data_IF_021017580562
#
_entry.id   IF_021017580562
#
_cell.length_a   1.000
_cell.length_b   1.000
_cell.length_c   1.000
_cell.angle_alpha   90.00
_cell.angle_beta   90.00
_cell.angle_gamma   90.00
#
_symmetry.space_group_name_H-M   'P 1'
#
loop_
_entity.id
_entity.type
_entity.pdbx_description
1 polymer ?
#
# COMPACT_ATOMS: atom_id res chain seq x y z
N UNK A 1 -11.24 15.95 -11.25
CA UNK A 1 -10.44 14.25 -11.16
C UNK A 1 -9.93 13.48 -12.28
N UNK A 2 -9.04 13.33 -12.63
CA UNK A 2 -8.34 12.50 -13.64
C UNK A 2 -9.03 11.33 -13.94
N UNK A 3 -8.78 10.90 -15.52
CA UNK A 3 -9.61 9.52 -15.84
C UNK A 3 -9.04 8.40 -15.09
N UNK A 4 -9.73 7.13 -14.38
CA UNK A 4 -9.14 5.79 -13.78
C UNK A 4 -8.79 5.09 -15.27
N UNK A 5 -9.41 5.12 -15.92
CA UNK A 5 -9.17 4.41 -17.46
C UNK A 5 -9.25 5.70 -18.59
N UNK A 6 -8.13 4.67 -19.33
CA UNK A 6 -7.65 5.18 -21.10
C UNK A 6 -8.64 4.33 -22.32
N UNK A 7 -9.90 4.43 -22.84
CA UNK A 7 -9.66 3.66 -24.04
C UNK A 7 -8.69 3.98 -25.07
N UNK A 8 -8.27 2.80 -25.53
CA UNK A 8 -7.41 2.45 -27.00
C UNK A 8 -7.66 1.82 -27.66
N UNK A 9 -7.36 2.16 -29.06
CA UNK A 9 -7.54 0.65 -30.27
C UNK A 9 -6.64 -0.07 -30.25
N UNK A 10 -6.71 -1.88 -30.15
CA UNK A 10 -5.40 -2.37 -29.86
C UNK A 10 -6.27 -3.56 -30.96
N UNK A 11 -5.14 -3.95 -31.85
CA UNK A 11 -5.30 -5.41 -32.15
C UNK A 11 -4.89 -6.63 -31.61
N UNK A 12 -6.54 -7.46 -31.48
CA UNK A 12 -5.92 -8.63 -30.85
C UNK A 12 -6.36 -9.57 -31.93
N UNK A 13 -5.30 -10.86 -31.67
CA UNK A 13 -5.08 -11.52 -32.36
C UNK A 13 -5.58 -13.26 -31.59
N UNK A 14 -5.75 -13.65 -32.00
CA UNK A 14 -7.02 -15.32 -31.36
C UNK A 14 -6.86 -16.22 -32.42
N UNK A 15 -7.04 -17.69 -31.84
CA UNK A 15 -7.27 -18.17 -33.35
C UNK A 15 -8.44 -18.61 -33.94
N UNK A 16 -9.66 -17.38 -33.85
CA UNK A 16 -10.24 -16.68 -34.17
C UNK A 16 -9.89 -15.69 -35.26
N UNK A 17 -8.92 -15.29 -35.52
CA UNK A 17 -8.33 -14.43 -36.77
C UNK A 17 -7.85 -13.52 -35.60
N UNK A 18 -7.63 -11.94 -36.70
CA UNK A 18 -6.84 -10.64 -35.97
C UNK A 18 -8.12 -9.87 -36.33
N UNK A 19 -8.36 -9.03 -35.43
CA UNK A 19 -9.62 -7.59 -35.35
C UNK A 19 -8.99 -6.42 -34.19
N UNK A 20 -9.58 -5.70 -35.19
CA UNK A 20 -9.17 -4.06 -34.30
C UNK A 20 -10.48 -4.19 -33.19
N UNK A 21 -10.29 -3.53 -32.08
CA UNK A 21 -11.34 -3.08 -31.05
C UNK A 21 -10.50 -2.39 -30.01
N UNK A 22 -11.67 -1.88 -29.46
CA UNK A 22 -11.54 -0.66 -28.08
C UNK A 22 -11.01 -1.34 -26.78
N UNK A 23 -9.84 -1.08 -26.33
CA UNK A 23 -9.27 -1.91 -25.11
C UNK A 23 -9.64 -0.96 -24.24
N UNK A 24 -10.11 -1.15 -22.68
CA UNK A 24 -9.81 0.11 -21.68
C UNK A 24 -8.19 -0.38 -20.72
N UNK A 25 -7.75 0.80 -20.81
CA UNK A 25 -6.21 0.28 -19.98
C UNK A 25 -6.14 1.51 -18.67
N UNK A 26 -5.84 1.00 -17.29
CA UNK A 26 -5.52 1.48 -16.44
C UNK A 26 -5.01 3.25 -16.58
N UNK A 27 -5.31 4.07 -15.80
CA UNK A 27 -4.85 5.07 -16.36
C UNK A 27 -3.24 5.40 -15.45
N UNK A 28 -2.42 5.91 -16.17
CA UNK A 28 -1.14 6.07 -15.25
C UNK A 28 -0.60 7.72 -15.71
N UNK A 29 -0.66 8.01 -14.97
CA UNK A 29 -0.19 9.88 -14.71
C UNK A 29 0.47 9.84 -13.46
N UNK A 30 1.50 11.21 -13.82
CA UNK A 30 2.40 11.69 -12.67
C UNK A 30 1.41 12.65 -11.93
N UNK A 31 1.86 12.46 -10.21
CA UNK A 31 1.44 12.90 -8.99
C UNK A 31 2.41 13.81 -8.59
N UNK A 32 2.88 14.82 -7.87
CA UNK A 32 3.82 15.41 -7.46
C UNK A 32 2.88 15.54 -6.35
N UNK A 33 3.62 15.68 -5.13
CA UNK A 33 3.55 15.98 -4.15
C UNK A 33 3.97 16.78 -3.62
N UNK A 34 3.19 17.73 -2.87
CA UNK A 34 4.18 18.78 -1.77
C UNK A 34 3.99 19.13 -0.56
N UNK A 35 5.12 19.55 -0.15
CA UNK A 35 4.92 19.16 1.65
C UNK A 35 5.10 20.96 1.52
N UNK A 36 4.05 21.92 2.16
CA UNK A 36 4.26 23.74 2.53
C UNK A 36 4.73 24.23 0.86
N UNK A 37 4.68 24.01 -0.31
CA UNK A 37 4.79 24.38 -1.29
C UNK A 37 5.94 23.67 -1.63
N UNK A 38 6.90 23.04 -1.42
CA UNK A 38 8.24 22.33 -1.53
C UNK A 38 8.07 21.15 -2.20
N UNK A 39 8.21 20.67 -3.25
CA UNK A 39 8.28 19.29 -4.09
C UNK A 39 8.85 18.62 -3.41
N UNK A 40 8.42 17.27 -2.76
CA UNK A 40 8.79 15.73 -1.96
C UNK A 40 9.20 15.08 -2.98
N UNK A 41 8.33 14.64 -3.72
CA UNK A 41 8.37 13.82 -4.26
C UNK A 41 7.38 13.50 -5.56
N UNK A 42 7.55 13.10 -6.58
CA UNK A 42 6.86 12.65 -7.77
C UNK A 42 6.88 11.11 -8.14
N UNK A 43 5.46 10.80 -8.08
CA UNK A 43 5.06 9.27 -8.34
C UNK A 43 3.88 9.14 -9.49
N UNK A 44 4.13 7.91 -10.03
CA UNK A 44 3.40 7.23 -10.87
C UNK A 44 2.50 6.77 -10.52
N UNK A 45 1.09 7.32 -10.94
CA UNK A 45 -0.04 6.82 -9.77
C UNK A 45 -1.11 6.56 -10.62
N UNK A 46 -2.52 5.39 -10.60
CA UNK A 46 -3.73 5.43 -11.09
C UNK A 46 -4.45 6.81 -10.73
N UNK A 47 -5.02 7.73 -10.90
CA UNK A 47 -5.86 8.74 -11.04
C UNK A 47 -7.07 8.27 -9.43
N UNK A 48 -7.13 9.29 -8.27
CA UNK A 48 -8.16 8.94 -7.32
C UNK A 48 -7.41 8.52 -6.72
N UNK A 49 -8.10 9.13 -5.11
CA UNK A 49 -7.81 8.70 -3.59
C UNK A 49 -6.70 9.47 -3.58
N UNK A 50 -5.96 10.57 -4.43
CA UNK A 50 -4.55 10.59 -4.12
C UNK A 50 -4.45 11.71 -2.68
N UNK A 51 -5.61 12.27 -1.93
CA UNK A 51 -4.90 12.41 -0.73
C UNK A 51 -4.66 11.62 0.26
N UNK A 52 -5.38 10.72 0.45
CA UNK A 52 -5.21 9.08 0.78
C UNK A 52 -3.71 8.66 0.53
N UNK A 53 -3.37 8.74 -0.43
CA UNK A 53 -2.10 8.31 -0.92
C UNK A 53 -0.90 9.24 -0.74
N UNK A 54 -1.25 10.57 -0.42
CA UNK A 54 -0.42 11.67 0.34
C UNK A 54 -0.17 11.32 1.64
N UNK A 55 -1.43 11.11 2.45
CA UNK A 55 -1.58 10.97 3.91
C UNK A 55 -0.86 9.58 4.53
N UNK A 56 -0.99 8.56 3.40
CA UNK A 56 -0.44 7.19 3.84
C UNK A 56 1.23 6.85 3.64
N UNK A 57 1.71 8.06 2.21
CA UNK A 57 3.32 8.18 1.94
C UNK A 57 3.52 8.92 3.09
N UNK A 58 3.22 10.12 3.45
CA UNK A 58 3.93 10.99 4.70
C UNK A 58 3.82 10.42 5.99
N UNK A 59 2.89 9.01 6.42
CA UNK A 59 2.47 8.93 7.75
C UNK A 59 3.69 6.96 7.51
N UNK A 60 4.02 6.80 6.42
CA UNK A 60 4.66 5.53 6.14
C UNK A 60 6.14 5.98 6.14
N UNK A 61 6.75 7.02 5.50
CA UNK A 61 8.14 7.25 5.59
C UNK A 61 8.31 8.74 6.93
N UNK A 62 7.34 8.62 7.70
CA UNK A 62 7.38 8.81 9.19
C UNK A 62 7.64 10.68 9.08
N UNK A 63 6.50 10.87 8.41
CA UNK A 63 6.58 12.74 8.29
C UNK A 63 5.45 12.88 8.99
N UNK A 64 4.39 12.14 9.10
CA UNK A 64 3.47 12.05 10.30
C UNK A 64 3.18 11.19 11.17
N UNK A 65 2.67 11.48 12.30
CA UNK A 65 1.89 11.13 13.31
C UNK A 65 0.54 10.38 13.55
N UNK A 66 0.12 11.44 13.39
CA UNK A 66 -1.60 11.23 13.27
C UNK A 66 -2.37 12.37 12.27
N UNK A 67 -3.65 12.10 11.95
CA UNK A 67 -4.27 12.74 10.47
C UNK A 67 -4.27 14.54 11.07
N UNK A 68 -4.18 15.11 12.40
CA UNK A 68 -3.90 16.14 12.86
C UNK A 68 -2.99 16.59 12.09
N UNK A 69 -1.57 16.19 12.04
CA UNK A 69 -0.18 17.05 10.98
C UNK A 69 -0.62 17.41 10.08
N UNK A 70 -1.75 17.45 9.19
CA UNK A 70 -1.73 18.04 8.21
C UNK A 70 -2.94 18.72 8.77
N UNK A 71 -2.91 20.32 8.31
CA UNK A 71 -3.87 20.89 8.32
C UNK A 71 -4.66 21.28 6.88
N UNK A 72 -4.24 21.08 5.71
CA UNK A 72 -4.93 21.08 4.43
C UNK A 72 -4.04 20.39 3.28
N UNK A 73 -4.76 19.85 2.26
CA UNK A 73 -4.61 19.02 1.59
C UNK A 73 -5.20 19.49 0.22
N UNK A 74 -4.98 20.21 -0.62
CA UNK A 74 -5.06 20.76 -1.92
C UNK A 74 -4.85 20.39 -3.01
N UNK A 75 -5.44 20.13 -3.93
CA UNK A 75 -4.77 20.42 -5.61
C UNK A 75 -4.66 22.18 -5.59
N UNK A 76 -3.10 21.82 -6.30
CA UNK A 76 -2.78 23.14 -7.24
C UNK A 76 -3.58 22.90 -8.76
N UNK A 77 -3.14 24.13 -9.32
CA UNK A 77 -3.49 24.46 -10.86
C UNK A 77 -2.64 23.67 -11.29
N UNK A 78 -2.59 22.97 -12.03
CA UNK A 78 -1.63 22.47 -13.15
C UNK A 78 -2.27 22.21 -14.60
N UNK A 79 -2.16 23.15 -15.72
CA UNK A 79 -3.11 23.08 -17.28
C UNK A 79 -2.02 21.88 -17.64
N UNK A 80 -2.91 21.51 -18.66
CA UNK A 80 -2.90 20.83 -19.74
C UNK A 80 -2.31 21.86 -20.86
N UNK A 81 -2.08 21.38 -22.05
CA UNK A 81 -2.31 22.22 -23.49
C UNK A 81 -3.34 22.96 -23.60
N UNK A 82 -4.45 22.44 -23.38
CA UNK A 82 -6.20 22.92 -23.49
C UNK A 82 -6.38 23.80 -22.49
N UNK A 83 -5.51 24.10 -21.70
CA UNK A 83 -5.68 24.83 -20.49
C UNK A 83 -6.89 24.23 -19.35
N UNK A 84 -6.73 23.01 -18.70
CA UNK A 84 -7.55 22.32 -18.25
C UNK A 84 -6.74 21.62 -17.20
N UNK A 85 -7.32 22.33 -16.01
CA UNK A 85 -6.39 21.57 -14.74
C UNK A 85 -6.51 19.56 -14.88
N UNK A 86 -4.79 19.49 -14.44
CA UNK A 86 -4.88 17.78 -14.68
C UNK A 86 -4.56 17.39 -13.29
N UNK A 87 -5.12 17.74 -12.37
CA UNK A 87 -4.94 17.15 -11.05
C UNK A 87 -3.52 16.30 -10.65
N UNK A 88 -2.56 16.87 -11.18
CA UNK A 88 -1.55 16.12 -10.76
C UNK A 88 -0.18 16.80 -9.51
N UNK A 89 -0.90 18.12 -9.55
CA UNK A 89 -0.28 18.61 -8.24
C UNK A 89 -1.03 18.27 -7.11
N UNK A 90 -0.69 18.24 -6.08
CA UNK A 90 -1.22 17.89 -4.41
C UNK A 90 -0.05 18.28 -3.18
N UNK A 91 -0.49 19.50 -3.02
CA UNK A 91 -0.26 20.37 -2.02
C UNK A 91 -0.69 20.01 -0.50
N UNK A 92 0.26 19.74 0.24
CA UNK A 92 -0.13 19.30 1.74
C UNK A 92 0.21 20.45 2.77
N UNK A 93 -0.45 21.38 3.53
CA UNK A 93 -0.39 22.16 4.12
C UNK A 93 0.20 21.26 5.47
N UNK A 94 1.35 21.15 6.58
CA UNK A 94 1.02 20.69 7.25
C UNK A 94 0.56 21.61 8.92
N UNK A 95 0.34 21.07 9.96
CA UNK A 95 -0.47 21.67 10.99
C UNK A 95 1.16 22.51 11.71
N UNK A 96 0.46 23.63 12.59
CA UNK A 96 1.47 24.66 13.00
C UNK A 96 2.00 23.74 13.81
N UNK A 97 3.50 23.87 14.18
CA UNK A 97 4.61 22.82 15.53
C UNK A 97 4.74 21.13 14.57
N UNK A 98 4.41 21.28 13.37
CA UNK A 98 5.04 19.53 12.57
C UNK A 98 5.88 20.18 11.69
N UNK A 99 6.86 19.58 12.00
CA UNK A 99 8.20 19.82 11.44
C UNK A 99 8.40 19.31 9.83
N UNK A 100 9.08 20.36 9.00
CA UNK A 100 8.46 19.40 6.98
C UNK A 100 9.65 18.28 7.23
N UNK A 101 9.71 17.52 6.24
CA UNK A 101 10.76 16.76 5.98
C UNK A 101 11.74 17.00 5.53
N UNK A 102 12.55 16.82 6.32
CA UNK A 102 14.23 17.10 5.86
C UNK A 102 14.92 16.80 4.64
N UNK A 103 16.19 17.29 4.06
CA UNK A 103 16.43 17.07 2.92
C UNK A 103 17.04 16.00 2.82
N UNK A 104 17.25 15.20 3.82
CA UNK A 104 17.72 13.88 3.79
C UNK A 104 16.40 12.88 3.32
N UNK A 105 15.23 13.05 3.40
CA UNK A 105 13.63 12.49 3.05
C UNK A 105 14.11 12.81 1.51
N UNK A 106 13.54 13.92 1.24
CA UNK A 106 13.39 14.38 0.07
C UNK A 106 14.84 13.60 -1.03
N UNK A 107 16.30 13.17 -0.67
CA UNK A 107 16.74 12.60 -1.60
C UNK A 107 16.67 11.28 -1.56
N UNK A 108 16.15 10.54 -0.69
CA UNK A 108 15.34 9.04 -0.45
C UNK A 108 14.46 8.89 -1.83
N UNK A 109 13.76 9.78 -1.93
CA UNK A 109 12.19 9.80 -2.96
C UNK A 109 12.94 9.95 -4.19
N UNK A 110 14.33 10.50 -5.01
CA UNK A 110 14.89 10.35 -6.44
C UNK A 110 15.63 9.28 -6.17
N UNK A 111 15.71 8.62 -5.40
CA UNK A 111 16.56 6.96 -5.65
C UNK A 111 16.05 5.93 -5.56
N UNK A 112 14.81 5.94 -4.82
CA UNK A 112 13.83 4.51 -4.89
C UNK A 112 14.17 3.49 -5.95
N UNK A 113 14.34 3.96 -7.08
CA UNK A 113 14.32 2.59 -8.15
C UNK A 113 15.28 1.44 -8.29
N UNK A 114 16.18 1.61 -7.62
CA UNK A 114 17.21 0.93 -7.94
C UNK A 114 18.53 0.94 -6.85
N UNK A 115 18.65 1.69 -5.76
CA UNK A 115 19.47 1.68 -5.09
C UNK A 115 19.61 1.21 -3.59
N UNK A 116 20.57 0.14 -3.49
CA UNK A 116 20.88 -0.86 -2.30
C UNK A 116 21.03 -0.34 -0.96
N UNK A 117 20.31 0.07 -0.03
CA UNK A 117 20.47 0.54 1.27
C UNK A 117 20.74 -1.14 1.94
N UNK A 118 22.03 -0.74 2.49
CA UNK A 118 21.93 -2.32 3.05
C UNK A 118 20.95 -2.80 4.32
N UNK A 119 20.56 -3.75 4.21
CA UNK A 119 19.14 -4.12 4.88
C UNK A 119 18.91 -4.26 6.41
N UNK A 120 20.42 -4.49 6.99
CA UNK A 120 20.78 -3.98 8.19
C UNK A 120 20.44 -2.91 8.72
N UNK A 121 20.79 -1.65 7.65
CA UNK A 121 20.75 -0.15 7.94
C UNK A 121 18.86 -0.14 7.94
N UNK A 122 18.25 -0.06 7.02
CA UNK A 122 17.31 -0.05 7.21
C UNK A 122 16.30 -0.47 7.82
N UNK A 123 16.79 -1.77 8.69
CA UNK A 123 15.67 -2.43 9.31
C UNK A 123 15.89 -1.65 11.24
N UNK A 124 17.66 -1.31 11.00
CA UNK A 124 17.59 -0.25 12.39
C UNK A 124 16.82 1.08 12.53
N UNK A 125 17.03 2.16 11.24
CA UNK A 125 16.06 3.10 10.75
C UNK A 125 14.48 2.85 10.50
N UNK A 126 13.79 1.81 10.64
CA UNK A 126 12.43 1.27 10.63
C UNK A 126 12.18 0.98 12.07
N UNK A 127 12.88 0.85 12.90
CA UNK A 127 13.03 0.26 14.84
C UNK A 127 12.72 1.34 15.48
N UNK A 128 13.81 2.88 14.86
CA UNK A 128 13.74 4.12 15.56
C UNK A 128 12.82 5.21 14.71
N UNK A 129 11.60 4.68 14.01
CA UNK A 129 11.00 5.63 13.46
C UNK A 129 9.63 4.99 13.65
N UNK A 130 9.11 3.45 13.52
CA UNK A 130 7.94 3.06 14.33
C UNK A 130 7.22 4.07 15.50
N UNK A 131 6.50 4.24 15.30
CA UNK A 131 5.58 4.74 16.87
C UNK A 131 4.99 3.43 17.07
N UNK A 132 4.87 2.21 16.37
CA UNK A 132 4.20 0.89 16.52
C UNK A 132 4.70 -0.24 16.72
N UNK A 133 3.80 -1.19 17.46
CA UNK A 133 4.79 -2.26 17.84
C UNK A 133 4.02 -3.37 17.41
N UNK A 134 3.66 -3.93 16.20
CA UNK A 134 2.93 -5.32 15.61
C UNK A 134 2.88 -6.03 16.68
N UNK A 135 4.61 -6.37 17.39
CA UNK A 135 4.71 -7.10 18.22
C UNK A 135 3.72 -7.46 19.45
N UNK A 136 3.17 -5.89 19.76
CA UNK A 136 2.20 -6.28 20.85
C UNK A 136 0.87 -6.59 20.68
N UNK A 137 0.43 -6.23 19.56
CA UNK A 137 -0.73 -6.80 18.92
C UNK A 137 -1.32 -8.02 19.66
N UNK A 138 -2.38 -8.61 20.44
CA UNK A 138 -2.75 -9.65 20.58
C UNK A 138 -4.11 -10.43 19.40
N UNK A 139 -3.83 -9.98 18.34
CA UNK A 139 -4.61 -10.44 17.60
C UNK A 139 -4.56 -11.53 17.05
N UNK A 140 -5.40 -12.83 16.57
CA UNK A 140 -5.40 -14.02 16.20
C UNK A 140 -6.31 -13.39 14.59
N UNK A 141 -5.92 -14.79 14.14
CA UNK A 141 -6.79 -14.54 12.78
C UNK A 141 -6.71 -16.03 11.94
N UNK A 142 -8.50 -16.28 11.92
CA UNK A 142 -8.11 -18.19 11.54
C UNK A 142 -7.92 -17.69 10.12
N UNK A 143 -7.65 -19.42 9.64
CA UNK A 143 -6.63 -20.00 8.38
C UNK A 143 -7.75 -19.91 7.58
N UNK A 144 -8.96 -19.92 7.67
CA UNK A 144 -10.48 -20.27 6.90
C UNK A 144 -10.98 -18.50 6.49
N UNK A 145 -10.55 -17.60 7.50
CA UNK A 145 -10.56 -15.91 6.93
C UNK A 145 -9.58 -15.72 6.49
N UNK A 146 -8.56 -16.33 6.28
CA UNK A 146 -6.96 -16.00 5.36
C UNK A 146 -7.26 -16.26 3.84
N UNK A 147 -7.74 -17.79 4.23
CA UNK A 147 -7.89 -18.28 2.68
C UNK A 147 -9.18 -17.40 1.48
N UNK A 148 -9.93 -16.60 2.26
CA UNK A 148 -10.82 -15.59 1.77
C UNK A 148 -10.77 -14.42 1.44
N UNK A 149 -9.47 -14.16 2.15
CA UNK A 149 -9.09 -12.79 1.93
C UNK A 149 -9.17 -12.28 0.58
N UNK A 150 -8.59 -13.18 -0.53
CA UNK A 150 -7.59 -12.98 -1.81
C UNK A 150 -9.01 -13.02 -3.05
N UNK A 151 -9.82 -13.56 -2.74
CA UNK A 151 -11.05 -13.36 -3.00
C UNK A 151 -12.07 -12.20 -3.05
N UNK A 152 -12.05 -12.23 -1.53
CA UNK A 152 -12.75 -10.32 -1.30
C UNK A 152 -11.85 -9.45 -1.59
N UNK A 153 -10.55 -9.49 -1.87
CA UNK A 153 -10.16 -8.50 -2.62
C UNK A 153 -10.48 -8.44 -3.99
N UNK A 154 -10.15 -9.38 -4.31
CA UNK A 154 -10.69 -9.39 -6.03
C UNK A 154 -11.80 -9.05 -6.36
N UNK A 155 -12.83 -8.98 -5.42
CA UNK A 155 -14.16 -8.88 -5.81
C UNK A 155 -14.34 -7.11 -5.60
N UNK A 156 -13.18 -6.53 -4.80
CA UNK A 156 -13.55 -5.36 -4.65
C UNK A 156 -12.70 -4.90 -6.00
N UNK A 157 -11.64 -4.75 -6.50
CA UNK A 157 -10.98 -3.96 -7.60
C UNK A 157 -11.59 -4.42 -8.85
N UNK A 158 -12.45 -3.47 -8.94
CA UNK A 158 -13.33 -2.69 -9.88
C UNK A 158 -12.74 -2.41 -11.45
N UNK A 159 -11.52 -1.61 -10.89
CA UNK A 159 -10.99 -1.11 -12.46
C UNK A 159 -10.39 -2.29 -12.63
N UNK A 160 -9.18 -3.11 -11.95
CA UNK A 160 -9.00 -4.14 -12.25
C UNK A 160 -9.74 -4.95 -13.27
N UNK A 161 -11.09 -5.20 -13.04
CA UNK A 161 -11.95 -6.05 -14.02
C UNK A 161 -11.91 -5.58 -15.59
N UNK A 162 -11.93 -4.25 -15.24
CA UNK A 162 -12.45 -3.63 -16.77
C UNK A 162 -11.05 -3.42 -17.56
N UNK A 163 -9.59 -3.73 -16.51
CA UNK A 163 -8.44 -3.35 -17.98
C UNK A 163 -7.36 -4.61 -17.44
N UNK A 164 -7.34 -5.17 -16.15
CA UNK A 164 -6.43 -6.15 -16.22
C UNK A 164 -5.01 -5.69 -15.39
N UNK A 165 -4.76 -4.22 -15.54
CA UNK A 165 -3.87 -3.38 -15.44
C UNK A 165 -3.43 -3.07 -13.65
N UNK A 166 -3.60 -3.32 -12.73
CA UNK A 166 -3.61 -2.77 -11.28
C UNK A 166 -3.33 -3.40 -10.51
N UNK A 167 -2.68 -3.18 -9.31
CA UNK A 167 -2.77 -3.63 -8.56
C UNK A 167 -3.70 -3.32 -7.14
N UNK A 168 -3.53 -4.34 -6.28
CA UNK A 168 -4.94 -3.80 -4.90
C UNK A 168 -4.18 -4.39 -3.94
N UNK A 169 -4.62 -3.15 -2.68
CA UNK A 169 -4.26 -3.28 -0.87
C UNK A 169 -5.92 -3.62 -0.85
N UNK A 170 -5.91 -4.20 0.35
CA UNK A 170 -7.17 -4.30 1.41
C UNK A 170 -7.16 -4.38 2.86
N UNK A 171 -7.56 -3.07 3.46
CA UNK A 171 -7.43 -3.43 5.18
C UNK A 171 -8.71 -4.74 5.61
N UNK A 172 -8.51 -5.26 6.25
CA UNK A 172 -9.93 -6.74 6.52
C UNK A 172 -9.18 -6.28 8.46
N UNK A 173 -10.45 -6.07 8.89
CA UNK A 173 -10.65 -6.72 10.14
C UNK A 173 -10.21 -8.36 10.66
N UNK A 174 -9.80 -8.74 11.59
CA UNK A 174 -9.58 -10.29 12.06
C UNK A 174 -10.47 -11.43 11.58
N UNK A 175 -11.92 -10.80 11.60
CA UNK A 175 -12.97 -12.05 11.36
C UNK A 175 -13.35 -11.91 9.69
N UNK A 176 -12.45 -11.02 8.73
CA UNK A 176 -12.69 -11.26 7.14
C UNK A 176 -13.44 -9.81 6.91
N UNK A 177 -13.90 -8.85 8.19
CA UNK A 177 -14.51 -8.10 7.26
C UNK A 177 -13.96 -6.66 6.32
N UNK A 178 -13.80 -6.56 5.02
CA UNK A 178 -13.38 -5.51 4.29
C UNK A 178 -13.89 -4.37 5.06
N UNK A 179 -12.65 -3.48 5.26
CA UNK A 179 -12.63 -2.17 5.85
C UNK A 179 -12.44 -1.24 4.80
N UNK A 180 -11.51 -1.30 4.20
CA UNK A 180 -11.03 -0.67 2.53
C UNK A 180 -10.52 -1.06 1.69
N UNK A 181 -10.69 -1.57 0.45
CA UNK A 181 -9.60 -1.37 -0.46
C UNK A 181 -9.34 -0.47 -1.80
N UNK A 182 -7.96 -0.48 -2.41
CA UNK A 182 -8.01 0.30 -3.15
C UNK A 182 -7.00 0.17 -4.21
N UNK A 183 -7.03 0.37 -5.18
CA UNK A 183 -6.62 -0.46 -6.57
C UNK A 183 -5.64 1.09 -7.46
N UNK A 184 -4.43 0.69 -7.60
CA UNK A 184 -3.27 1.68 -8.22
C UNK A 184 -2.15 0.98 -9.15
N UNK A 185 -1.76 1.67 -10.16
CA UNK A 185 -0.71 0.90 -11.01
C UNK A 185 0.43 0.73 -10.48
N UNK A 186 0.45 1.32 -9.19
CA UNK A 186 1.84 1.05 -8.34
C UNK A 186 1.68 0.05 -6.82
N UNK A 187 2.02 -0.76 -6.71
CA UNK A 187 1.47 -1.59 -5.54
C UNK A 187 1.88 -0.96 -4.41
N UNK A 188 2.45 0.01 -4.32
CA UNK A 188 3.01 0.46 -3.10
C UNK A 188 2.17 2.19 -3.09
N UNK A 189 1.86 2.41 -3.92
CA UNK A 189 0.66 3.32 -4.08
C UNK A 189 -0.57 2.82 -4.00
N UNK A 190 -0.69 1.52 -4.01
CA UNK A 190 -2.00 0.77 -3.29
C UNK A 190 -2.35 1.00 -1.87
N UNK A 191 -1.17 0.80 -1.44
CA UNK A 191 -0.93 0.35 -0.18
C UNK A 191 -0.79 1.65 0.85
N UNK A 192 -0.41 2.70 0.49
CA UNK A 192 -0.26 3.98 0.53
C UNK A 192 -2.11 4.43 0.88
N UNK A 193 -2.80 4.73 -0.33
CA UNK A 193 -4.18 5.03 -0.42
C UNK A 193 -4.95 3.88 0.60
N UNK A 194 -4.56 2.76 0.79
CA UNK A 194 -4.96 1.85 2.60
C UNK A 194 -4.72 3.00 3.28
N UNK A 195 -3.63 2.66 4.10
CA UNK A 195 -3.14 3.20 4.91
C UNK A 195 -3.83 4.82 5.38
N UNK A 196 -3.65 5.50 4.06
CA UNK A 196 -4.00 7.02 4.38
C UNK A 196 -5.25 6.91 4.50
N UNK A 197 -6.20 6.15 4.14
CA UNK A 197 -7.44 5.66 4.60
C UNK A 197 -7.92 5.92 6.17
N UNK A 198 -6.85 4.52 6.28
CA UNK A 198 -7.10 4.08 7.86
C UNK A 198 -6.38 5.36 8.62
N UNK A 199 -5.74 6.21 8.25
CA UNK A 199 -5.15 7.28 9.12
C UNK A 199 -6.46 8.23 9.11
N UNK A 200 -7.12 9.24 8.12
CA UNK A 200 -8.14 9.50 7.72
C UNK A 200 -9.48 9.80 8.57
N UNK A 201 -9.83 8.08 9.08
CA UNK A 201 -10.65 7.46 9.32
C UNK A 201 -10.57 7.20 11.28
N UNK A 202 -8.52 7.69 11.45
CA UNK A 202 -8.80 7.69 12.82
C UNK A 202 -8.35 6.53 13.79
N UNK A 203 -8.02 5.64 12.28
CA UNK A 203 -7.94 4.04 12.49
C UNK A 203 -6.04 3.65 12.21
N UNK A 204 -5.11 4.48 12.91
CA UNK A 204 -3.69 4.47 13.01
C UNK A 204 -3.46 4.72 14.60
N UNK A 205 -3.38 3.62 14.81
CA UNK A 205 -2.67 1.80 14.60
C UNK A 205 -3.98 1.32 14.13
N UNK A 206 -3.37 0.97 12.77
CA UNK A 206 -4.40 -0.15 12.56
C UNK A 206 -4.29 -1.47 12.94
N UNK A 207 -4.48 -1.84 14.83
CA UNK A 207 -3.98 -3.05 15.39
C UNK A 207 -5.51 -3.57 14.83
N UNK A 208 -5.13 -5.10 14.87
CA UNK A 208 -6.37 -5.94 14.99
C UNK A 208 -6.86 -6.43 13.65
N UNK A 209 -5.61 -5.45 12.50
CA UNK A 209 -6.04 -5.55 10.93
C UNK A 209 -4.96 -6.64 10.31
N UNK A 210 -5.25 -6.99 8.97
CA UNK A 210 -4.76 -7.69 8.16
C UNK A 210 -4.60 -6.54 6.84
N UNK A 211 -3.72 -6.61 6.74
CA UNK A 211 -3.21 -5.77 5.19
C UNK A 211 -2.98 -7.23 4.16
N UNK A 212 -4.19 -6.96 3.26
CA UNK A 212 -4.31 -8.23 2.27
C UNK A 212 -3.51 -7.31 1.07
N UNK A 213 -2.80 -7.90 -0.12
CA UNK A 213 -1.98 -7.18 -0.87
C UNK A 213 -1.95 -8.12 -2.33
N UNK A 214 -2.46 -7.98 -3.83
CA UNK A 214 -2.70 -8.86 -4.56
C UNK A 214 -1.24 -9.14 -5.84
N UNK A 215 0.34 -8.54 -5.03
CA UNK A 215 1.05 -8.87 -5.62
C UNK A 215 2.30 -9.51 -4.46
N UNK A 216 3.70 -9.46 -4.99
CA UNK A 216 4.49 -9.53 -3.74
C UNK A 216 4.71 -8.87 -2.41
N UNK A 217 4.71 -9.27 -1.34
CA UNK A 217 5.66 -8.60 -0.18
C UNK A 217 7.32 -8.15 -0.46
N UNK A 218 7.26 -6.89 -0.89
CA UNK A 218 8.36 -6.69 -0.80
C UNK A 218 8.82 -5.79 1.16
N UNK A 219 9.91 -5.97 1.26
CA UNK A 219 10.64 -4.67 2.40
C UNK A 219 9.79 -3.62 2.35
N UNK A 220 9.38 -2.91 1.60
CA UNK A 220 8.64 -1.50 1.45
C UNK A 220 7.46 -1.67 1.76
N UNK A 221 6.96 -2.88 1.34
CA UNK A 221 5.47 -3.33 1.81
C UNK A 221 5.49 -3.53 3.33
N UNK A 222 6.13 -4.37 3.84
CA UNK A 222 6.31 -4.69 4.97
C UNK A 222 6.40 -3.30 5.89
N UNK A 223 7.57 -2.87 5.68
CA UNK A 223 7.96 -1.60 6.34
C UNK A 223 6.40 -0.59 6.92
N UNK A 224 5.85 -0.52 4.86
CA UNK A 224 4.70 0.55 5.23
C UNK A 224 3.57 -0.10 6.63
N UNK A 225 3.39 -1.38 6.32
CA UNK A 225 2.38 -1.98 7.14
C UNK A 225 3.21 -1.96 8.79
N UNK A 226 4.30 -2.00 8.91
CA UNK A 226 4.84 -1.53 10.29
C UNK A 226 4.68 -0.44 10.88
N UNK A 227 4.68 0.58 10.12
CA UNK A 227 4.76 2.23 10.20
C UNK A 227 3.63 2.76 10.20
N UNK A 228 2.05 1.55 10.19
CA UNK A 228 0.76 2.18 10.01
C UNK A 228 -0.06 1.08 11.37
N UNK A 229 1.34 0.31 12.17
CA UNK A 229 0.71 -0.46 13.25
C UNK A 229 0.06 -1.89 12.83
N UNK A 230 0.04 -2.54 12.13
CA UNK A 230 -0.84 -3.58 11.26
C UNK A 230 -0.13 -4.79 11.57
N UNK A 231 -0.34 -5.79 12.11
CA UNK A 231 0.04 -6.91 13.10
C UNK A 231 0.39 -8.01 11.48
N UNK A 232 -0.43 -7.95 10.83
CA UNK A 232 -0.64 -9.07 9.46
C UNK A 232 -0.61 -8.17 8.42
N UNK A 233 0.68 -9.04 7.86
CA UNK A 233 0.62 -9.11 6.09
C UNK A 233 0.07 -10.01 5.41
N UNK A 234 -0.56 -10.20 4.10
CA UNK A 234 -0.95 -11.29 3.48
C UNK A 234 -0.56 -10.99 2.12
N UNK A 235 0.20 -11.84 1.32
CA UNK A 235 0.66 -12.06 -0.34
C UNK A 235 -0.20 -12.74 -1.02
N UNK A 236 -0.75 -12.36 -1.86
CA UNK A 236 -0.90 -13.76 -2.99
C UNK A 236 0.38 -14.17 -3.43
N UNK A 237 1.42 -13.35 -3.92
CA UNK A 237 2.71 -14.11 -4.34
C UNK A 237 3.50 -13.80 -2.92
N UNK A 238 5.23 -13.95 -3.69
CA UNK A 238 6.06 -14.36 -2.79
C UNK A 238 6.99 -13.25 -1.92
N UNK A 239 7.03 -13.44 -0.68
CA UNK A 239 7.96 -11.88 0.09
C UNK A 239 9.53 -12.39 -0.73
N UNK A 240 9.90 -10.88 0.08
CA UNK A 240 11.26 -10.98 -0.23
C UNK A 240 12.16 -11.73 0.78
N UNK A 241 13.57 -12.07 1.17
CA UNK A 241 13.67 -12.13 2.10
C UNK A 241 14.04 -10.99 3.31
N UNK A 242 14.33 -10.06 2.94
CA UNK A 242 14.36 -8.90 3.72
C UNK A 242 13.18 -8.81 4.47
N UNK A 243 12.07 -8.74 3.09
CA UNK A 243 10.07 -8.80 4.34
C UNK A 243 10.37 -9.86 4.80
N UNK A 244 10.54 -10.96 5.10
CA UNK A 244 10.46 -12.04 5.75
C UNK A 244 11.65 -11.99 7.45
N UNK A 245 12.68 -11.13 7.21
CA UNK A 245 13.62 -10.66 8.08
C UNK A 245 13.31 -9.55 9.27
N UNK A 246 12.78 -8.53 8.30
CA UNK A 246 11.86 -7.21 8.83
C UNK A 246 10.46 -7.62 10.11
N UNK A 247 9.69 -8.60 9.52
CA UNK A 247 8.47 -9.07 9.89
C UNK A 247 9.01 -9.59 10.74
N UNK A 248 9.70 -10.73 10.85
CA UNK A 248 10.19 -11.53 12.24
C UNK A 248 10.73 -10.59 13.50
N UNK A 249 11.34 -9.54 12.93
CA UNK A 249 11.93 -8.69 14.02
C UNK A 249 11.32 -7.59 14.54
N UNK A 250 10.33 -7.16 13.53
CA UNK A 250 9.26 -6.32 14.18
C UNK A 250 7.89 -7.19 14.65
N UNK A 251 7.87 -8.58 15.28
CA UNK A 251 7.09 -9.15 15.75
C UNK A 251 5.83 -9.31 14.57
N UNK A 252 5.68 -9.10 13.24
CA UNK A 252 4.65 -9.11 12.32
C UNK A 252 4.90 -10.82 11.81
N UNK A 253 3.28 -10.60 11.53
CA UNK A 253 2.75 -11.84 11.03
C UNK A 253 2.91 -11.76 9.46
N UNK A 254 3.75 -12.54 8.67
CA UNK A 254 3.98 -12.39 7.43
C UNK A 254 3.41 -14.19 6.52
N UNK A 255 2.49 -13.50 5.86
CA UNK A 255 1.42 -14.61 4.74
C UNK A 255 2.11 -14.49 3.51
N UNK A 256 2.53 -15.39 2.96
CA UNK A 256 2.73 -14.79 1.01
C UNK A 256 2.46 -16.67 0.81
N UNK A 257 2.38 -16.38 -0.72
CA UNK A 257 1.29 -17.58 -1.68
C UNK A 257 0.13 -17.95 -1.14
N UNK A 258 -0.81 -16.65 -0.42
CA UNK A 258 -1.63 -17.04 -0.19
C UNK A 258 -2.75 -17.22 -1.08
N UNK A 259 -3.04 -18.38 -1.60
CA UNK A 259 -4.12 -18.79 -2.95
C UNK A 259 -5.04 -19.61 -2.72
N UNK A 260 -6.18 -19.75 -3.06
CA UNK A 260 -7.11 -21.20 -2.77
C UNK A 260 -7.27 -21.55 -0.77
N UNK A 261 -6.86 -23.04 -0.74
CA UNK A 261 -6.73 -23.51 0.43
C UNK A 261 -5.31 -23.64 0.66
N UNK A 262 -4.49 -22.41 0.36
CA UNK A 262 -3.16 -22.95 0.82
C UNK A 262 -1.76 -21.19 0.97
N UNK A 263 -1.32 -21.46 1.95
CA UNK A 263 -0.28 -20.53 1.94
C UNK A 263 0.75 -20.65 3.26
N UNK A 264 2.04 -19.99 2.79
CA UNK A 264 2.75 -19.98 3.31
C UNK A 264 3.26 -18.67 4.85
N UNK A 265 3.74 -19.60 5.59
CA UNK A 265 3.70 -18.20 6.71
C UNK A 265 5.04 -18.29 7.07
N UNK A 266 5.62 -17.01 6.67
CA UNK A 266 7.02 -16.74 6.77
C UNK A 266 7.97 -15.98 8.24
N UNK A 267 6.71 -15.57 9.19
CA UNK A 267 6.91 -15.16 10.41
C UNK A 267 5.56 -15.00 10.95
N UNK A 268 5.69 -14.70 12.02
CA UNK A 268 4.42 -14.90 13.07
C UNK A 268 3.22 -15.82 13.50
N UNK A 269 3.82 -17.11 12.89
CA UNK A 269 3.02 -18.02 12.82
C UNK A 269 1.63 -18.26 14.43
N UNK A 270 2.28 -17.53 15.56
CA UNK A 270 1.59 -17.89 16.47
C UNK A 270 0.01 -16.90 16.71
N UNK A 271 0.03 -16.00 16.08
CA UNK A 271 -1.20 -14.98 15.66
C UNK A 271 -2.39 -16.07 14.72
N UNK A 272 -1.78 -16.90 13.82
CA UNK A 272 -2.78 -17.80 13.04
C UNK A 272 -3.60 -18.76 13.66
N UNK A 273 -4.95 -19.11 13.71
CA UNK A 273 -5.33 -19.81 14.77
C UNK A 273 -5.96 -21.25 13.77
N UNK A 274 -5.87 -22.31 13.81
CA UNK A 274 -6.32 -23.00 12.65
C UNK A 274 -7.32 -24.09 13.62
N UNK A 275 -8.56 -24.65 13.30
CA UNK A 275 -9.46 -25.62 14.13
C UNK A 275 -9.25 -26.98 14.02
N UNK A 276 -7.37 -26.83 13.47
CA UNK A 276 -6.71 -28.34 13.96
C UNK A 276 -5.19 -28.62 13.86
N UNK A 277 -4.76 -27.53 13.05
CA UNK A 277 -2.90 -27.78 13.13
C UNK A 277 -2.44 -27.07 14.76
N UNK A 278 -1.68 -27.80 15.28
CA UNK A 278 -0.88 -27.56 16.27
C UNK A 278 0.79 -27.07 16.06
N UNK A 279 1.35 -26.20 16.40
CA UNK A 279 2.74 -26.09 15.69
C UNK A 279 3.67 -26.96 16.57
N UNK A 280 4.41 -27.39 16.29
CA UNK A 280 5.27 -28.57 16.45
C UNK A 280 5.83 -27.55 17.41
N UNK A 281 6.63 -28.06 18.61
CA UNK A 281 7.68 -27.15 19.25
C UNK A 281 8.87 -27.65 19.06
N UNK A 282 9.28 -26.24 18.43
CA UNK A 282 10.50 -26.22 17.97
C UNK A 282 12.25 -27.08 18.91
#
# INVERSE_FOLDING_TARGET
>A
MGRVTVRRPVVRISDNGTRRRPDALAAEEPLELRVDGQSLAVTMRTPGHDVELAHGFLLTEGVLGSREDIATARYCDSLDDAGRNTYNVLDIALAPGVEPPDDSVQRRFYTTSSCGVCGKASLDALRTRSRYSPADDPMTVSTEVLFGLPDALRAAQRVFDSTGGLHGAGLFTADGTLLVAREDVGRHNAVDKVIGHALLDGRVPAAGTVLMVSGRASFELTQKAVMAGIPVLAAVSAPSSLAAETAAETGMTLVGFLRGRSMNIYAGEHRIVDGGWKPTPS
#
